data_IF_707136350087
#
_entry.id   IF_707136350087
#
_cell.length_a   1.000
_cell.length_b   1.000
_cell.length_c   1.000
_cell.angle_alpha   90.00
_cell.angle_beta   90.00
_cell.angle_gamma   90.00
#
_symmetry.space_group_name_H-M   'P 1'
#
loop_
_entity.id
_entity.type
_entity.pdbx_description
1 polymer ?
#
# COMPACT_ATOMS: atom_id res chain seq x y z
N UNK A 1 54.06 35.89 -7.44
CA UNK A 1 54.49 35.00 -8.13
C UNK A 1 53.37 35.36 -9.70
N UNK A 2 53.94 35.22 -10.63
CA UNK A 2 53.16 36.07 -11.90
C UNK A 2 52.16 35.50 -12.48
N UNK A 3 51.27 35.56 -12.88
CA UNK A 3 49.97 35.65 -12.93
C UNK A 3 50.14 34.23 -15.02
N UNK A 4 51.41 34.13 -15.18
CA UNK A 4 51.62 33.26 -16.34
C UNK A 4 52.41 31.73 -16.19
N UNK A 5 52.59 31.96 -14.84
CA UNK A 5 53.19 30.52 -13.92
C UNK A 5 52.02 29.99 -12.98
N UNK A 6 50.43 30.43 -13.33
CA UNK A 6 49.87 29.84 -13.04
C UNK A 6 48.47 29.83 -13.89
N UNK A 7 49.00 29.88 -15.30
CA UNK A 7 48.52 28.99 -16.80
C UNK A 7 48.74 28.04 -16.94
N UNK A 8 50.11 27.49 -16.74
CA UNK A 8 50.65 26.29 -17.06
C UNK A 8 50.53 25.31 -16.25
N UNK A 9 49.77 25.39 -15.11
CA UNK A 9 49.32 24.44 -14.39
C UNK A 9 48.00 24.02 -14.38
N UNK A 10 46.80 24.54 -15.19
CA UNK A 10 45.99 24.43 -14.87
C UNK A 10 45.00 24.12 -16.34
N UNK A 11 44.96 22.62 -16.61
CA UNK A 11 44.15 22.22 -17.85
C UNK A 11 42.66 23.01 -17.73
N UNK A 12 42.39 23.15 -19.04
CA UNK A 12 40.79 23.20 -18.76
C UNK A 12 40.54 22.83 -20.19
N UNK A 13 39.15 22.10 -20.52
CA UNK A 13 38.93 21.46 -21.28
C UNK A 13 37.15 21.82 -21.15
N UNK A 14 36.83 21.83 -22.34
CA UNK A 14 35.13 22.77 -22.45
C UNK A 14 34.72 21.82 -23.37
N UNK A 15 33.81 20.86 -23.26
CA UNK A 15 32.77 19.87 -24.16
C UNK A 15 31.40 20.18 -24.41
N UNK A 16 30.81 19.91 -25.54
CA UNK A 16 29.75 19.57 -25.80
C UNK A 16 28.86 18.03 -25.57
N UNK A 17 28.02 17.72 -25.21
CA UNK A 17 27.68 16.25 -25.55
C UNK A 17 26.79 16.50 -26.50
N UNK A 18 26.88 16.57 -27.12
CA UNK A 18 26.18 16.82 -28.90
C UNK A 18 26.62 18.04 -29.67
N UNK A 19 27.40 18.31 -30.90
CA UNK A 19 27.65 19.63 -32.02
C UNK A 19 26.41 19.51 -32.36
N UNK A 20 25.14 18.64 -33.01
CA UNK A 20 24.44 19.00 -34.08
C UNK A 20 23.37 18.12 -33.23
N UNK A 21 21.73 19.27 -33.17
CA UNK A 21 20.48 19.08 -32.27
C UNK A 21 19.74 19.14 -32.78
N UNK A 22 18.17 19.15 -32.19
CA UNK A 22 16.58 19.12 -32.59
C UNK A 22 16.40 20.46 -31.95
N UNK A 23 15.85 21.78 -32.41
CA UNK A 23 15.17 22.43 -31.19
C UNK A 23 14.74 21.84 -30.13
N UNK A 24 14.76 22.31 -29.39
CA UNK A 24 14.33 21.95 -27.83
C UNK A 24 15.20 20.50 -26.96
N UNK A 25 15.96 20.16 -27.98
CA UNK A 25 16.56 19.19 -27.58
C UNK A 25 17.57 19.35 -26.52
N UNK A 26 18.06 18.50 -25.53
CA UNK A 26 18.89 18.85 -24.57
C UNK A 26 20.22 18.53 -25.01
N UNK A 27 21.14 19.29 -24.69
CA UNK A 27 22.41 19.62 -25.01
C UNK A 27 22.99 19.86 -23.43
N UNK A 28 23.95 18.87 -23.12
CA UNK A 28 24.64 19.43 -21.59
C UNK A 28 26.24 19.97 -22.16
N UNK A 29 26.57 20.69 -21.64
CA UNK A 29 28.20 21.68 -21.72
C UNK A 29 28.75 21.15 -20.40
N UNK A 30 29.85 20.65 -20.42
CA UNK A 30 31.02 20.11 -19.57
C UNK A 30 32.26 20.47 -19.33
N UNK A 31 32.27 21.85 -18.58
CA UNK A 31 33.67 22.33 -18.29
C UNK A 31 34.42 21.65 -17.44
N UNK A 32 35.39 20.95 -17.70
CA UNK A 32 36.48 20.11 -16.67
C UNK A 32 37.84 21.24 -16.47
N UNK A 33 38.14 21.28 -15.71
CA UNK A 33 39.47 21.95 -14.91
C UNK A 33 39.96 21.36 -14.13
N UNK A 34 41.60 20.58 -14.42
CA UNK A 34 42.32 19.97 -14.01
C UNK A 34 43.41 20.75 -13.43
N UNK A 35 43.30 20.58 -11.79
CA UNK A 35 44.62 21.49 -11.26
C UNK A 35 45.29 20.78 -10.03
N UNK A 36 46.47 21.40 -9.83
CA UNK A 36 47.35 20.79 -8.52
C UNK A 36 46.97 21.16 -7.43
N UNK A 37 46.16 22.38 -7.64
CA UNK A 37 45.42 23.24 -5.99
C UNK A 37 44.31 22.31 -6.04
N UNK A 38 44.47 21.56 -4.93
CA UNK A 38 43.13 20.42 -4.05
C UNK A 38 42.19 21.40 -3.21
N UNK A 39 42.52 22.76 -2.71
CA UNK A 39 41.55 24.07 -1.98
C UNK A 39 41.15 24.65 -3.37
N UNK A 40 40.97 24.90 -4.72
CA UNK A 40 40.76 25.74 -5.51
C UNK A 40 39.23 25.86 -5.90
N UNK A 41 38.58 26.76 -6.07
CA UNK A 41 36.95 26.79 -6.61
C UNK A 41 36.64 27.48 -7.48
N UNK A 42 36.11 26.94 -8.44
CA UNK A 42 35.23 27.99 -9.55
C UNK A 42 34.10 28.47 -9.34
N UNK A 43 34.37 29.70 -9.31
CA UNK A 43 32.73 30.54 -9.46
C UNK A 43 32.16 30.86 -10.92
N UNK A 44 31.62 30.91 -11.01
CA UNK A 44 30.64 31.60 -12.18
C UNK A 44 29.40 32.58 -11.87
N UNK A 45 29.51 33.46 -13.39
CA UNK A 45 28.30 34.22 -13.24
C UNK A 45 26.79 33.53 -13.52
N UNK A 46 25.91 33.96 -13.36
CA UNK A 46 24.61 33.37 -14.23
C UNK A 46 24.66 33.41 -15.38
N UNK A 47 24.32 31.57 -15.85
CA UNK A 47 24.57 31.94 -17.32
C UNK A 47 23.06 32.17 -17.92
N UNK A 48 23.23 32.99 -19.06
CA UNK A 48 21.73 33.44 -19.79
C UNK A 48 21.91 33.63 -21.34
N UNK A 49 21.48 32.88 -21.89
CA UNK A 49 21.51 33.72 -23.27
C UNK A 49 20.15 33.58 -23.92
N UNK A 50 19.75 34.48 -25.07
CA UNK A 50 18.45 34.68 -25.73
C UNK A 50 18.57 33.07 -26.78
N UNK A 51 17.28 32.63 -27.13
CA UNK A 51 17.06 31.42 -27.63
C UNK A 51 17.84 30.36 -27.09
N UNK A 52 18.20 30.59 -25.57
CA UNK A 52 18.25 29.02 -24.96
C UNK A 52 18.03 29.49 -23.21
N UNK A 53 17.59 27.95 -22.95
CA UNK A 53 16.73 27.59 -21.94
C UNK A 53 17.71 26.84 -20.83
N UNK A 54 18.20 27.63 -20.08
CA UNK A 54 18.90 26.65 -18.99
C UNK A 54 18.43 26.88 -17.59
N UNK A 55 18.71 25.27 -16.99
CA UNK A 55 17.93 24.42 -16.24
C UNK A 55 18.69 24.20 -14.73
N UNK A 56 20.00 24.15 -15.16
CA UNK A 56 21.21 23.46 -14.20
C UNK A 56 22.19 23.72 -14.33
N UNK A 57 23.03 24.08 -13.33
CA UNK A 57 24.66 24.32 -13.10
C UNK A 57 24.87 23.10 -12.14
N UNK A 58 25.28 22.12 -12.31
CA UNK A 58 26.17 21.35 -11.40
C UNK A 58 27.44 21.12 -11.55
N UNK A 59 28.04 21.48 -10.30
CA UNK A 59 29.26 21.41 -10.47
C UNK A 59 29.80 20.74 -8.97
N UNK A 60 30.83 19.36 -9.54
CA UNK A 60 31.75 18.61 -8.78
C UNK A 60 32.74 18.09 -8.67
N UNK A 61 33.50 18.69 -7.49
CA UNK A 61 34.91 18.44 -7.65
C UNK A 61 35.37 16.84 -6.86
N UNK A 62 36.68 16.15 -8.04
CA UNK A 62 36.71 14.74 -8.00
C UNK A 62 38.07 14.70 -7.13
N UNK A 63 38.25 14.93 -6.29
CA UNK A 63 39.83 14.87 -5.87
C UNK A 63 40.81 13.35 -6.15
N UNK A 64 42.11 13.35 -6.72
CA UNK A 64 42.73 12.60 -6.65
C UNK A 64 44.08 12.83 -6.08
N UNK A 65 45.24 11.94 -5.65
CA UNK A 65 45.97 12.01 -4.53
C UNK A 65 46.91 13.02 -5.08
N UNK A 66 47.74 13.96 -6.73
CA UNK A 66 47.84 15.22 -6.48
C UNK A 66 46.98 16.22 -7.54
N UNK A 67 45.70 15.70 -7.39
CA UNK A 67 44.90 16.52 -8.55
C UNK A 67 43.69 16.78 -8.25
N UNK A 68 43.34 18.17 -8.03
CA UNK A 68 41.66 18.35 -8.64
C UNK A 68 41.12 18.54 -9.64
N UNK A 69 39.88 17.32 -10.23
CA UNK A 69 39.17 17.48 -10.99
C UNK A 69 38.03 18.52 -10.92
N UNK A 70 37.73 19.63 -11.31
CA UNK A 70 36.80 20.48 -11.02
C UNK A 70 35.24 20.37 -12.12
N UNK A 71 34.63 19.59 -11.88
CA UNK A 71 33.60 19.34 -13.22
C UNK A 71 32.48 20.29 -12.88
N UNK A 72 32.22 21.28 -13.92
CA UNK A 72 31.02 22.16 -13.76
C UNK A 72 30.10 22.08 -15.34
N UNK A 73 28.75 21.26 -14.47
CA UNK A 73 27.80 21.17 -16.48
C UNK A 73 26.74 22.11 -16.22
N UNK A 74 26.21 22.25 -17.25
CA UNK A 74 25.23 23.01 -17.57
C UNK A 74 23.99 22.03 -18.64
N UNK A 75 23.24 22.60 -18.21
CA UNK A 75 22.14 21.68 -19.49
C UNK A 75 20.91 22.91 -20.14
N UNK A 76 21.19 22.78 -21.09
CA UNK A 76 20.68 23.84 -22.06
C UNK A 76 19.74 23.07 -23.09
N UNK A 77 18.42 23.82 -23.52
CA UNK A 77 17.75 23.58 -24.41
C UNK A 77 17.36 24.58 -25.29
N UNK A 78 18.13 24.48 -26.39
CA UNK A 78 18.24 25.73 -27.79
C UNK A 78 16.34 25.91 -28.49
N UNK A 79 16.31 27.04 -28.46
CA UNK A 79 14.81 27.05 -28.87
C UNK A 79 14.59 28.00 -30.19
N UNK A 80 16.00 28.55 -30.62
CA UNK A 80 16.15 28.93 -31.83
C UNK A 80 16.84 28.20 -32.98
N UNK A 81 16.25 27.48 -34.65
CA UNK A 81 16.99 26.95 -34.79
C UNK A 81 18.21 27.80 -36.02
N UNK A 82 19.73 27.02 -36.20
CA UNK A 82 20.50 27.65 -37.20
C UNK A 82 21.84 27.60 -36.13
N UNK A 83 23.04 27.92 -36.63
CA UNK A 83 24.18 27.97 -35.80
C UNK A 83 24.37 28.97 -34.80
N UNK A 84 23.98 28.57 -33.44
CA UNK A 84 24.40 29.38 -32.25
C UNK A 84 25.82 29.56 -31.56
N UNK A 85 26.24 30.50 -31.77
CA UNK A 85 27.53 30.61 -30.54
C UNK A 85 26.82 30.38 -29.17
N UNK A 86 27.59 29.37 -28.68
CA UNK A 86 27.41 29.09 -27.00
C UNK A 86 28.35 30.59 -26.52
N UNK A 87 27.85 31.39 -25.52
CA UNK A 87 28.48 32.86 -25.22
C UNK A 87 28.50 32.01 -23.34
N UNK A 88 29.25 31.51 -22.86
CA UNK A 88 29.54 30.62 -21.90
C UNK A 88 29.73 32.21 -21.01
N UNK A 89 29.02 32.10 -19.48
CA UNK A 89 29.06 32.74 -18.47
C UNK A 89 30.43 32.83 -18.14
N UNK A 90 31.04 34.54 -17.52
CA UNK A 90 32.46 34.46 -17.02
C UNK A 90 32.73 33.69 -16.24
N UNK A 91 33.80 32.49 -16.00
CA UNK A 91 33.97 31.95 -14.75
C UNK A 91 35.33 32.17 -14.49
N UNK A 92 35.50 31.92 -12.80
CA UNK A 92 36.54 32.53 -11.99
C UNK A 92 37.29 31.14 -11.31
N UNK A 93 38.97 31.33 -11.84
CA UNK A 93 39.16 29.74 -11.04
C UNK A 93 40.06 30.86 -9.61
N UNK A 94 39.48 30.21 -8.77
CA UNK A 94 40.43 30.78 -7.73
C UNK A 94 40.94 30.07 -6.46
N UNK A 95 42.23 29.99 -6.91
CA UNK A 95 43.49 29.26 -5.54
C UNK A 95 43.17 29.65 -4.75
N UNK A 96 43.77 28.40 -3.76
CA UNK A 96 43.97 28.49 -2.19
C UNK A 96 44.91 29.74 -1.65
N UNK A 97 46.18 30.29 -2.72
CA UNK A 97 46.22 30.77 -2.34
C UNK A 97 46.50 31.75 -3.37
N UNK A 98 46.55 33.12 -3.80
CA UNK A 98 46.49 34.26 -5.05
C UNK A 98 45.20 34.83 -5.09
N UNK A 99 45.52 35.63 -6.32
CA UNK A 99 44.19 36.08 -6.80
C UNK A 99 43.52 35.55 -7.77
N UNK A 100 42.00 35.71 -7.94
CA UNK A 100 41.45 35.10 -8.66
C UNK A 100 41.76 35.46 -10.34
N UNK A 101 41.67 34.33 -11.42
CA UNK A 101 42.32 34.45 -12.40
C UNK A 101 40.47 33.59 -13.86
N UNK A 102 40.55 34.88 -14.35
CA UNK A 102 39.14 34.48 -15.48
C UNK A 102 40.19 33.76 -16.27
N UNK A 103 38.94 32.51 -16.53
CA UNK A 103 39.20 31.79 -17.43
C UNK A 103 38.59 32.16 -18.91
N UNK A 104 39.61 31.95 -19.81
CA UNK A 104 39.19 32.16 -21.40
C UNK A 104 38.87 30.77 -21.99
N UNK A 105 37.34 30.73 -22.25
CA UNK A 105 36.95 29.99 -22.77
C UNK A 105 37.28 30.24 -23.95
N UNK A 106 37.25 28.82 -25.13
CA UNK A 106 36.99 28.75 -26.27
C UNK A 106 35.50 29.05 -27.00
N UNK A 107 35.20 29.54 -27.50
CA UNK A 107 33.58 29.49 -28.33
C UNK A 107 33.09 28.45 -28.90
N UNK A 108 32.16 27.98 -28.46
CA UNK A 108 31.62 26.48 -29.05
C UNK A 108 30.32 26.84 -30.26
N UNK A 109 30.61 26.04 -31.29
CA UNK A 109 29.27 26.39 -32.08
C UNK A 109 28.48 25.37 -32.42
N UNK A 110 26.87 25.53 -31.82
CA UNK A 110 26.03 24.68 -31.73
C UNK A 110 24.93 24.36 -32.72
N UNK A 111 24.64 23.22 -34.00
CA UNK A 111 24.24 23.73 -35.07
C UNK A 111 22.57 23.12 -34.48
N UNK A 112 21.39 23.41 -34.62
CA UNK A 112 20.55 23.70 -34.40
C UNK A 112 19.60 23.29 -35.54
N UNK A 113 19.16 22.27 -35.55
CA UNK A 113 18.35 21.72 -36.84
C UNK A 113 16.90 22.38 -36.27
N UNK A 114 16.08 22.67 -37.66
CA UNK A 114 14.60 23.05 -37.28
C UNK A 114 13.58 21.41 -37.22
N UNK A 115 12.99 21.78 -36.23
CA UNK A 115 12.06 20.65 -35.91
C UNK A 115 11.06 20.61 -37.49
N UNK A 116 10.33 19.44 -37.69
CA UNK A 116 9.62 19.32 -38.83
C UNK A 116 8.21 19.92 -38.71
N UNK A 117 7.75 20.54 -39.56
CA UNK A 117 6.37 21.14 -39.16
C UNK A 117 5.37 20.66 -38.59
N UNK A 118 5.31 19.23 -38.36
CA UNK A 118 4.22 18.09 -38.16
C UNK A 118 4.26 18.10 -36.39
N UNK A 119 5.42 18.83 -35.68
CA UNK A 119 5.81 19.33 -34.01
C UNK A 119 5.69 20.20 -33.79
N UNK A 120 4.61 20.59 -33.31
CA UNK A 120 3.77 21.32 -32.56
C UNK A 120 4.22 22.47 -31.42
N UNK A 121 4.65 23.44 -31.32
CA UNK A 121 5.48 24.24 -30.51
C UNK A 121 5.68 23.89 -28.95
N UNK A 122 4.97 23.11 -28.43
CA UNK A 122 4.56 23.18 -27.29
C UNK A 122 4.80 21.99 -26.97
N UNK A 123 4.92 20.96 -27.98
CA UNK A 123 5.03 19.26 -27.62
C UNK A 123 6.51 18.98 -27.59
N UNK A 124 6.83 17.65 -26.18
CA UNK A 124 8.00 17.65 -25.37
C UNK A 124 8.71 16.81 -26.66
N UNK A 125 10.14 17.23 -26.77
CA UNK A 125 11.18 16.80 -27.51
C UNK A 125 12.35 16.44 -26.47
N UNK A 126 12.28 15.20 -26.68
CA UNK A 126 13.22 13.79 -25.91
C UNK A 126 12.21 12.72 -25.57
N UNK A 127 12.42 11.76 -24.31
CA UNK A 127 11.54 10.75 -23.84
C UNK A 127 10.69 10.96 -23.05
N UNK A 128 9.42 10.42 -23.19
CA UNK A 128 8.12 10.84 -22.09
C UNK A 128 7.68 9.53 -21.71
N UNK A 129 7.54 9.13 -20.30
CA UNK A 129 6.86 8.08 -19.88
C UNK A 129 5.57 8.57 -19.17
N UNK A 130 4.59 7.97 -18.78
CA UNK A 130 3.91 8.35 -17.48
C UNK A 130 3.43 6.90 -17.43
N UNK A 131 3.32 6.90 -15.78
CA UNK A 131 2.56 6.19 -14.91
C UNK A 131 1.86 6.57 -14.02
N UNK A 132 0.42 5.69 -13.93
CA UNK A 132 -0.34 6.00 -12.38
C UNK A 132 -0.21 5.23 -11.75
N UNK A 133 -0.64 5.85 -10.27
CA UNK A 133 -0.89 5.61 -9.34
C UNK A 133 -1.87 5.11 -8.77
N UNK A 134 -2.60 4.31 -8.44
CA UNK A 134 -4.25 4.00 -8.24
C UNK A 134 -3.60 3.61 -6.49
N UNK A 135 -4.41 4.10 -5.50
CA UNK A 135 -4.05 3.93 -4.44
C UNK A 135 -5.45 3.90 -3.83
N UNK A 136 -6.43 4.07 -4.52
CA UNK A 136 -8.17 3.90 -4.01
C UNK A 136 -8.56 2.46 -3.91
N UNK A 137 -8.00 1.68 -4.46
CA UNK A 137 -8.50 0.33 -4.71
C UNK A 137 -9.87 0.20 -5.71
N UNK A 138 -10.16 -1.05 -5.95
CA UNK A 138 -10.75 -1.42 -7.61
C UNK A 138 -12.33 -0.62 -7.07
N UNK A 139 -13.07 -0.41 -6.07
CA UNK A 139 -13.99 -0.08 -5.59
C UNK A 139 -14.10 1.21 -4.92
N UNK A 140 -15.14 2.31 -5.26
CA UNK A 140 -14.89 4.05 -4.42
C UNK A 140 -15.71 3.86 -4.10
N UNK A 141 -16.57 4.70 -3.66
CA UNK A 141 -18.47 5.35 -3.55
C UNK A 141 -18.50 6.61 -4.33
N UNK A 142 -19.85 6.72 -4.03
CA UNK A 142 -20.17 8.16 -4.89
C UNK A 142 -20.20 9.06 -3.99
N UNK A 143 -19.65 10.92 -4.33
CA UNK A 143 -19.58 11.47 -3.39
C UNK A 143 -18.51 11.93 -2.73
N UNK A 144 -17.49 10.73 -2.66
CA UNK A 144 -16.33 10.87 -2.17
C UNK A 144 -14.96 11.40 -2.77
N UNK A 145 -14.48 12.31 -1.98
CA UNK A 145 -13.25 12.65 -2.69
C UNK A 145 -12.34 11.96 -2.15
N UNK A 146 -11.87 11.03 -4.15
CA UNK A 146 -10.64 10.50 -4.20
C UNK A 146 -9.50 11.24 -5.21
N UNK A 147 -8.25 10.70 -4.89
CA UNK A 147 -7.14 11.02 -5.33
C UNK A 147 -6.45 10.65 -6.38
N UNK A 148 -6.29 10.67 -7.54
CA UNK A 148 -5.56 10.43 -8.26
C UNK A 148 -3.63 10.84 -8.96
N UNK A 149 -2.90 9.93 -8.41
CA UNK A 149 -1.75 10.78 -9.10
C UNK A 149 -0.97 10.04 -10.50
N UNK A 150 -0.75 10.92 -11.35
CA UNK A 150 -0.09 10.65 -12.40
C UNK A 150 1.34 11.16 -12.01
N UNK A 151 2.00 10.44 -12.58
CA UNK A 151 3.87 10.71 -12.40
C UNK A 151 3.74 10.49 -14.18
N UNK A 152 4.54 12.21 -14.58
CA UNK A 152 5.21 11.95 -16.10
C UNK A 152 7.09 11.87 -15.51
N UNK A 153 7.11 10.95 -16.37
CA UNK A 153 8.74 11.07 -16.21
C UNK A 153 9.22 11.49 -17.47
N UNK A 154 10.30 12.67 -17.85
CA UNK A 154 10.32 13.50 -18.83
C UNK A 154 12.75 13.40 -18.70
N UNK A 155 12.58 12.41 -20.17
CA UNK A 155 14.20 12.62 -20.00
C UNK A 155 14.49 13.25 -21.47
N UNK A 156 15.32 14.52 -20.80
CA UNK A 156 15.79 14.56 -21.99
C UNK A 156 14.99 16.22 -22.62
N UNK A 157 14.05 16.30 -22.00
CA UNK A 157 12.98 17.10 -22.48
C UNK A 157 12.84 19.01 -21.17
N UNK A 158 12.51 19.75 -22.18
CA UNK A 158 12.57 21.27 -21.64
C UNK A 158 11.48 21.15 -20.77
N UNK A 159 11.62 21.98 -19.62
CA UNK A 159 10.15 21.65 -18.55
C UNK A 159 8.99 22.43 -19.24
N UNK A 160 9.46 23.64 -20.12
CA UNK A 160 8.28 24.52 -20.62
C UNK A 160 7.34 23.75 -21.65
N UNK A 161 8.05 22.63 -22.00
CA UNK A 161 7.47 21.55 -23.21
C UNK A 161 6.54 20.46 -22.27
N UNK A 162 7.21 20.46 -21.12
CA UNK A 162 6.06 19.35 -20.43
C UNK A 162 4.76 19.18 -20.71
N UNK A 163 3.75 18.02 -20.54
CA UNK A 163 2.08 18.23 -21.33
C UNK A 163 1.68 18.45 -19.84
N UNK A 164 0.71 19.62 -20.95
CA UNK A 164 -0.36 20.32 -19.46
C UNK A 164 -1.29 19.18 -19.54
N UNK A 165 -1.31 17.94 -18.65
CA UNK A 165 -2.22 16.70 -18.51
C UNK A 165 -3.62 17.85 -18.21
N UNK A 166 -3.58 18.73 -17.49
CA UNK A 166 -4.99 19.56 -17.13
C UNK A 166 -5.65 20.16 -18.51
N UNK A 167 -4.98 20.20 -19.50
CA UNK A 167 -6.27 19.92 -20.79
C UNK A 167 -6.47 19.00 -21.49
N UNK A 168 -5.87 18.07 -21.11
CA UNK A 168 -6.31 16.49 -21.55
C UNK A 168 -6.97 15.70 -20.92
N UNK A 169 -7.15 15.94 -19.44
CA UNK A 169 -8.47 16.11 -18.55
C UNK A 169 -9.68 16.29 -18.88
N UNK A 170 -10.67 16.16 -18.77
CA UNK A 170 -12.29 16.68 -19.00
C UNK A 170 -12.92 15.90 -17.57
N UNK A 171 -13.55 16.92 -16.94
CA UNK A 171 -14.73 16.20 -16.12
C UNK A 171 -15.72 15.53 -16.91
N UNK A 172 -16.88 14.98 -16.81
CA UNK A 172 -18.02 14.86 -17.79
C UNK A 172 -18.91 14.35 -16.53
N UNK A 173 -20.36 14.03 -17.02
CA UNK A 173 -21.17 13.65 -16.06
C UNK A 173 -21.00 12.88 -15.06
N UNK A 174 -20.34 12.29 -15.19
CA UNK A 174 -20.04 10.59 -14.09
C UNK A 174 -18.55 11.30 -13.21
N UNK A 175 -18.00 11.94 -13.78
CA UNK A 175 -16.72 12.46 -13.55
C UNK A 175 -16.22 13.42 -13.02
N UNK A 176 -15.80 13.99 -11.82
CA UNK A 176 -15.77 16.20 -11.86
C UNK A 176 -14.66 15.88 -11.33
N UNK A 177 -13.84 16.40 -11.95
CA UNK A 177 -12.25 16.52 -11.32
C UNK A 177 -12.27 18.09 -11.19
N UNK A 178 -11.48 18.00 -10.06
CA UNK A 178 -11.31 19.37 -9.54
C UNK A 178 -9.81 20.17 -9.83
N UNK A 179 -9.47 21.27 -9.58
CA UNK A 179 -8.90 22.32 -9.75
C UNK A 179 -7.80 21.40 -9.34
N UNK A 180 -6.51 21.68 -9.77
CA UNK A 180 -4.75 20.27 -9.37
C UNK A 180 -4.01 20.98 -9.72
N UNK A 181 -3.16 21.28 -8.74
CA UNK A 181 -1.72 21.62 -8.87
C UNK A 181 -0.58 20.63 -9.16
N UNK A 182 0.65 21.24 -10.23
CA UNK A 182 1.83 20.38 -10.64
C UNK A 182 2.80 20.58 -9.53
N UNK A 183 3.49 19.43 -9.51
CA UNK A 183 4.38 19.47 -9.11
C UNK A 183 6.05 18.98 -9.74
N UNK A 184 6.65 19.59 -9.79
CA UNK A 184 7.87 19.47 -10.97
C UNK A 184 9.29 19.11 -9.69
N UNK A 185 9.59 18.28 -9.51
CA UNK A 185 11.22 17.91 -9.67
C UNK A 185 12.05 17.62 -10.54
N UNK A 186 13.49 17.59 -10.13
CA UNK A 186 14.52 17.65 -11.27
C UNK A 186 15.23 16.73 -10.54
N UNK A 187 15.86 15.52 -10.88
CA UNK A 187 16.46 14.66 -10.48
C UNK A 187 17.34 13.88 -11.56
N UNK A 188 19.23 14.15 -11.50
CA UNK A 188 20.31 13.36 -12.54
C UNK A 188 19.18 13.58 -14.03
N UNK A 189 18.71 14.91 -14.48
CA UNK A 189 18.29 15.08 -15.85
C UNK A 189 16.91 14.09 -16.24
N UNK A 190 16.37 13.82 -14.98
CA UNK A 190 15.23 13.47 -15.79
C UNK A 190 14.24 14.34 -14.80
N UNK A 191 12.97 14.63 -15.44
CA UNK A 191 12.08 15.82 -15.06
C UNK A 191 10.86 14.90 -14.85
N UNK A 192 10.80 15.11 -13.32
CA UNK A 192 9.27 14.29 -13.03
C UNK A 192 8.64 14.87 -12.53
N UNK A 193 7.13 15.25 -13.14
CA UNK A 193 6.06 16.08 -12.89
C UNK A 193 4.77 15.04 -12.41
N UNK A 194 5.01 15.15 -11.07
CA UNK A 194 3.81 14.85 -10.16
C UNK A 194 1.99 15.90 -10.43
N UNK A 195 0.97 15.11 -10.91
CA UNK A 195 0.08 15.52 -11.03
C UNK A 195 -0.89 14.78 -9.93
N UNK A 196 -1.37 15.43 -8.71
CA UNK A 196 -2.38 15.02 -7.67
C UNK A 196 -3.52 15.35 -8.27
N UNK A 197 -4.77 14.52 -8.88
CA UNK A 197 -5.82 14.75 -9.29
C UNK A 197 -7.14 14.33 -8.17
N UNK A 198 -7.22 15.41 -7.64
CA UNK A 198 -8.78 15.55 -7.19
C UNK A 198 -10.10 15.33 -8.06
N UNK A 199 -10.76 14.17 -7.50
CA UNK A 199 -11.64 13.58 -8.49
C UNK A 199 -13.25 13.50 -7.37
N UNK A 200 -13.82 13.75 -8.21
CA UNK A 200 -15.18 13.25 -7.10
C UNK A 200 -16.55 12.31 -8.73
N UNK A 201 -16.95 11.40 -8.04
CA UNK A 201 -17.65 10.18 -9.33
C UNK A 201 -19.07 10.68 -8.52
N UNK A 202 -20.14 10.80 -9.75
CA UNK A 202 -21.48 10.76 -9.56
C UNK A 202 -21.85 9.85 -9.50
N UNK A 203 -21.54 8.92 -10.79
CA UNK A 203 -22.85 7.94 -11.11
C UNK A 203 -22.45 6.73 -10.74
N UNK A 204 -23.35 5.46 -10.26
CA UNK A 204 -23.13 4.15 -10.12
C UNK A 204 -22.56 3.60 -11.28
N UNK A 205 -22.06 2.46 -10.78
CA UNK A 205 -21.70 0.99 -11.16
C UNK A 205 -20.16 0.83 -11.99
N UNK A 206 -19.90 0.78 -13.15
CA UNK A 206 -18.39 0.71 -13.98
C UNK A 206 -18.10 2.11 -14.29
N UNK A 207 -17.06 2.54 -13.95
CA UNK A 207 -16.25 3.99 -14.02
C UNK A 207 -14.82 3.37 -14.75
N UNK A 208 -14.83 4.14 -16.31
CA UNK A 208 -13.01 3.88 -16.77
C UNK A 208 -12.68 5.57 -16.70
N UNK A 209 -12.14 5.34 -16.00
CA UNK A 209 -10.88 6.91 -16.15
C UNK A 209 -10.52 7.32 -17.79
N UNK A 210 -10.44 8.44 -18.22
CA UNK A 210 -10.19 8.78 -19.23
C UNK A 210 -8.72 8.59 -19.37
N UNK A 211 -8.20 7.88 -20.81
CA UNK A 211 -6.83 7.82 -21.19
C UNK A 211 -6.17 8.73 -21.43
N UNK A 212 -5.06 8.51 -21.15
CA UNK A 212 -4.04 9.65 -21.48
C UNK A 212 -3.12 9.46 -21.98
N UNK A 213 -3.48 10.19 -23.53
CA UNK A 213 -2.60 10.06 -24.57
C UNK A 213 -1.71 11.18 -24.74
N UNK A 214 -0.17 10.97 -24.78
CA UNK A 214 0.87 12.27 -24.90
C UNK A 214 1.70 11.86 -26.04
N UNK A 215 1.84 12.87 -27.42
CA UNK A 215 3.25 12.64 -28.36
C UNK A 215 3.86 13.65 -27.85
N UNK A 216 5.14 13.30 -28.69
CA UNK A 216 6.39 13.58 -27.90
C UNK A 216 7.50 13.25 -29.30
N UNK A 217 8.33 14.49 -29.74
CA UNK A 217 8.96 13.65 -30.96
C UNK A 217 10.46 13.42 -29.92
N UNK A 218 10.88 12.14 -30.56
CA UNK A 218 12.35 11.46 -29.88
C UNK A 218 13.45 11.81 -31.14
N UNK A 219 14.21 12.61 -30.65
CA UNK A 219 15.46 12.87 -31.47
C UNK A 219 16.17 11.93 -32.01
N UNK A 220 16.43 10.94 -31.31
CA UNK A 220 17.24 10.09 -31.92
C UNK A 220 16.77 9.00 -33.32
N UNK A 221 15.35 9.19 -33.12
CA UNK A 221 14.76 7.93 -34.33
C UNK A 221 14.43 9.09 -35.25
N UNK A 222 14.07 10.66 -34.74
CA UNK A 222 13.57 11.58 -35.55
C UNK A 222 12.01 11.62 -36.23
N UNK A 223 11.23 10.81 -35.42
CA UNK A 223 10.10 10.39 -35.13
C UNK A 223 8.78 11.20 -34.10
N UNK A 224 7.36 10.91 -34.12
CA UNK A 224 6.64 11.17 -33.38
C UNK A 224 6.36 9.93 -32.82
N UNK A 225 6.45 10.01 -31.61
CA UNK A 225 5.92 8.65 -30.56
C UNK A 225 5.06 9.37 -29.77
N UNK A 226 4.15 8.35 -29.32
CA UNK A 226 3.25 8.19 -28.77
C UNK A 226 3.08 7.35 -27.22
N UNK A 227 2.94 7.67 -26.38
CA UNK A 227 2.46 6.75 -25.17
C UNK A 227 0.90 7.61 -24.33
N UNK A 228 0.63 6.46 -24.18
CA UNK A 228 -0.62 5.93 -23.86
C UNK A 228 -0.87 5.15 -22.12
N UNK A 229 -1.63 6.07 -21.40
CA UNK A 229 -1.64 5.73 -19.89
C UNK A 229 -2.95 4.75 -20.25
N UNK A 230 -2.90 3.84 -19.95
CA UNK A 230 -4.29 3.12 -19.38
C UNK A 230 -4.49 3.11 -18.40
N UNK A 231 -6.03 3.48 -17.86
CA UNK A 231 -6.57 3.51 -16.55
C UNK A 231 -7.16 2.35 -15.98
N UNK A 232 -7.08 1.63 -15.13
CA UNK A 232 -7.70 0.57 -14.07
C UNK A 232 -9.42 0.64 -14.47
N UNK A 233 -10.07 -0.39 -14.27
CA UNK A 233 -10.90 0.02 -14.44
C UNK A 233 -11.63 0.10 -12.49
N UNK A 234 -12.54 0.95 -12.46
CA UNK A 234 -13.35 1.30 -11.11
C UNK A 234 -14.47 0.87 -10.94
N UNK A 235 -14.75 0.29 -10.03
CA UNK A 235 -16.68 0.12 -9.65
C UNK A 235 -16.69 1.61 -8.71
N UNK A 236 -17.77 1.59 -9.38
CA UNK A 236 -18.61 3.07 -7.84
C UNK A 236 -20.07 2.64 -7.43
N UNK A 237 -19.99 2.35 -5.86
CA UNK A 237 -21.20 2.04 -5.60
C UNK A 237 -21.27 3.18 -4.42
N UNK A 238 -22.59 2.89 -3.98
CA UNK A 238 -23.30 3.85 -2.79
C UNK A 238 -22.95 3.73 -1.79
N UNK A 239 -21.99 4.32 -1.03
CA UNK A 239 -22.25 4.36 0.55
C UNK A 239 -23.74 3.80 1.42
N UNK A 240 -24.58 4.27 0.71
CA UNK A 240 -26.01 3.73 1.21
C UNK A 240 -26.03 2.19 1.04
N UNK A 241 -25.84 1.65 -0.15
CA UNK A 241 -26.24 0.34 -0.03
C UNK A 241 -25.04 -0.58 0.48
N UNK A 242 -23.72 0.02 1.16
CA UNK A 242 -22.69 -0.50 1.72
C UNK A 242 -23.51 -0.62 3.39
N UNK A 243 -24.04 -0.15 3.65
CA UNK A 243 -24.68 0.11 4.97
C UNK A 243 -25.70 -0.52 4.96
N UNK A 244 -26.27 -0.76 4.04
CA UNK A 244 -27.92 -1.55 3.65
C UNK A 244 -27.28 -3.30 4.27
N UNK A 245 -26.66 -3.20 3.26
CA UNK A 245 -25.58 -4.97 3.56
C UNK A 245 -25.03 -4.69 4.96
N UNK A 246 -24.73 -3.97 5.29
CA UNK A 246 -23.87 -4.46 6.65
C UNK A 246 -25.19 -4.40 7.62
N UNK A 247 -26.53 -3.73 7.57
CA UNK A 247 -27.33 -3.94 8.17
C UNK A 247 -27.77 -4.96 8.22
N UNK A 248 -27.96 -5.18 7.22
CA UNK A 248 -28.94 -6.94 6.63
C UNK A 248 -28.02 -7.96 7.45
N UNK A 249 -26.61 -7.81 7.50
CA UNK A 249 -25.83 -8.86 7.92
C UNK A 249 -26.15 -8.72 9.36
N UNK A 250 -26.13 -7.83 9.83
CA UNK A 250 -26.21 -7.86 10.77
C UNK A 250 -27.54 -7.94 12.31
N UNK A 251 -28.60 -8.19 11.49
CA UNK A 251 -30.23 -8.88 11.10
C UNK A 251 -29.93 -10.00 10.86
N UNK A 252 -29.55 -10.63 10.24
CA UNK A 252 -29.19 -12.29 10.10
C UNK A 252 -28.42 -12.98 11.16
N UNK A 253 -27.36 -12.02 11.41
CA UNK A 253 -26.57 -12.46 12.70
C UNK A 253 -27.24 -12.84 14.06
N UNK A 254 -28.19 -11.40 14.04
CA UNK A 254 -29.12 -11.28 15.43
C UNK A 254 -30.56 -12.07 15.74
N UNK A 255 -30.57 -12.90 14.40
CA UNK A 255 -31.72 -13.97 13.97
C UNK A 255 -30.94 -14.87 14.24
N UNK A 256 -29.96 -15.19 14.23
CA UNK A 256 -29.15 -16.84 14.26
C UNK A 256 -28.66 -16.97 15.73
N UNK A 257 -28.21 -15.46 16.28
CA UNK A 257 -28.67 -15.56 18.00
C UNK A 257 -29.09 -16.39 18.53
N UNK A 258 -30.69 -15.66 18.35
CA UNK A 258 -31.86 -15.84 18.69
C UNK A 258 -32.61 -17.30 18.38
N UNK A 259 -32.14 -18.13 17.89
CA UNK A 259 -32.42 -19.20 17.45
C UNK A 259 -31.66 -20.86 18.12
N UNK A 260 -30.05 -20.07 18.26
CA UNK A 260 -29.56 -20.96 18.66
C UNK A 260 -29.13 -20.53 20.65
N UNK A 261 -29.59 -19.66 20.69
CA UNK A 261 -29.83 -19.45 22.17
C UNK A 261 -30.51 -20.46 23.21
N UNK A 262 -31.61 -20.75 22.67
CA UNK A 262 -33.22 -21.43 22.88
C UNK A 262 -32.04 -22.83 23.64
N UNK A 263 -31.21 -23.18 22.47
CA UNK A 263 -31.04 -24.18 22.38
C UNK A 263 -29.82 -24.68 23.55
N UNK A 264 -28.60 -23.37 23.27
CA UNK A 264 -28.05 -23.48 24.15
C UNK A 264 -28.53 -23.54 26.12
N UNK A 265 -29.43 -22.33 26.26
CA UNK A 265 -29.87 -22.41 27.04
C UNK A 265 -30.33 -24.25 27.80
N UNK A 266 -31.06 -24.51 26.81
CA UNK A 266 -31.70 -26.25 27.36
C UNK A 266 -30.44 -27.02 27.39
N UNK A 267 -29.24 -26.73 26.75
CA UNK A 267 -27.90 -27.59 27.43
C UNK A 267 -27.65 -27.25 28.20
N UNK A 268 -27.60 -25.57 28.97
CA UNK A 268 -26.84 -26.06 29.89
C UNK A 268 -27.78 -25.87 31.24
N UNK A 269 -29.35 -26.03 30.89
CA UNK A 269 -30.36 -26.59 31.98
C UNK A 269 -29.99 -27.95 32.34
N UNK A 270 -30.15 -28.70 31.31
CA UNK A 270 -29.35 -30.32 31.28
C UNK A 270 -28.58 -30.51 32.08
N UNK A 271 -27.21 -30.01 31.47
CA UNK A 271 -26.10 -29.90 32.37
C UNK A 271 -26.51 -29.63 34.08
N UNK A 272 -26.53 -28.48 34.37
CA UNK A 272 -26.56 -28.10 35.68
C UNK A 272 -27.76 -28.70 36.40
N UNK A 273 -28.85 -29.67 35.83
CA UNK A 273 -30.01 -31.04 36.12
C UNK A 273 -28.78 -32.02 36.47
N UNK A 274 -27.77 -32.68 35.70
CA UNK A 274 -27.54 -33.64 35.96
C UNK A 274 -26.32 -33.18 36.68
N UNK A 275 -25.61 -32.18 37.31
CA UNK A 275 -24.58 -31.96 38.40
C UNK A 275 -25.31 -31.87 39.36
N UNK A 276 -26.83 -31.25 39.48
CA UNK A 276 -27.28 -31.11 41.02
C UNK A 276 -27.80 -33.14 41.05
N UNK A 277 -28.43 -33.40 40.46
CA UNK A 277 -28.85 -34.70 40.57
C UNK A 277 -27.53 -36.07 40.92
N UNK A 278 -26.68 -35.84 40.33
CA UNK A 278 -24.88 -36.55 40.79
C UNK A 278 -25.00 -35.74 42.17
N UNK A 279 -24.62 -34.64 42.79
CA UNK A 279 -24.49 -34.32 44.19
C UNK A 279 -25.34 -34.58 45.09
N UNK A 280 -26.87 -34.51 44.51
CA UNK A 280 -27.69 -35.58 45.49
C UNK A 280 -27.33 -36.75 45.48
N UNK A 281 -27.31 -37.29 44.54
CA UNK A 281 -27.10 -38.74 44.88
C UNK A 281 -25.22 -39.31 45.53
N UNK A 282 -24.78 -38.42 45.46
CA UNK A 282 -23.21 -38.65 46.39
C UNK A 282 -23.84 -37.83 48.05
N UNK A 283 -24.96 -36.91 47.91
CA UNK A 283 -25.20 -36.96 49.57
C UNK A 283 -26.38 -37.76 50.22
N UNK A 284 -27.00 -38.57 49.29
CA UNK A 284 -28.42 -39.22 49.70
C UNK A 284 -27.78 -40.28 50.64
N UNK A 285 -29.15 -39.85 51.76
CA UNK A 285 -28.56 -40.75 53.16
C UNK A 285 -29.56 -42.16 53.44
N UNK A 286 -31.12 -42.09 52.39
CA UNK A 286 -31.79 -42.73 52.40
C UNK A 286 -32.33 -43.29 50.96
N UNK A 287 -33.24 -43.92 50.95
CA UNK A 287 -33.46 -44.98 49.74
C UNK A 287 -34.29 -44.21 48.89
N UNK A 288 -35.29 -42.92 49.57
CA UNK A 288 -35.73 -42.38 48.82
C UNK A 288 -35.21 -41.10 48.52
N UNK A 289 -34.30 -40.44 48.92
CA UNK A 289 -33.18 -39.57 48.07
C UNK A 289 -32.63 -40.22 47.59
N UNK A 290 -32.30 -41.84 47.09
CA UNK A 290 -31.39 -41.85 45.96
C UNK A 290 -32.70 -42.09 44.44
N UNK A 291 -33.57 -42.78 44.73
CA UNK A 291 -34.35 -42.48 44.10
C UNK A 291 -35.05 -41.06 43.70
N UNK A 292 -35.38 -40.05 44.20
CA UNK A 292 -35.08 -38.87 43.82
C UNK A 292 -34.33 -38.16 43.23
N UNK A 293 -33.14 -38.96 42.90
CA UNK A 293 -31.88 -38.25 42.64
C UNK A 293 -31.85 -39.07 41.27
N UNK A 294 -31.75 -40.52 41.32
CA UNK A 294 -31.95 -40.95 40.24
C UNK A 294 -33.02 -40.38 39.03
N UNK A 295 -34.02 -40.28 39.25
CA UNK A 295 -35.49 -39.34 38.68
C UNK A 295 -34.77 -38.12 38.17
N UNK A 296 -33.99 -37.22 38.83
CA UNK A 296 -33.58 -36.26 38.50
C UNK A 296 -32.51 -36.17 37.45
N UNK A 297 -31.93 -36.92 37.48
CA UNK A 297 -30.82 -37.99 36.26
C UNK A 297 -31.27 -38.16 35.36
N UNK A 298 -32.75 -39.10 35.23
CA UNK A 298 -32.70 -39.84 34.24
C UNK A 298 -33.76 -38.44 33.30
N UNK A 299 -34.41 -37.64 33.98
CA UNK A 299 -34.91 -36.59 33.52
C UNK A 299 -33.94 -35.81 32.71
N UNK A 300 -32.32 -35.41 33.42
CA UNK A 300 -31.68 -34.77 32.44
C UNK A 300 -31.31 -35.27 31.29
N UNK A 301 -31.10 -36.52 31.48
CA UNK A 301 -30.81 -37.33 29.98
C UNK A 301 -32.03 -37.73 29.18
N UNK A 302 -33.04 -37.24 29.28
CA UNK A 302 -34.01 -37.68 28.28
C UNK A 302 -34.82 -39.12 28.59
N UNK A 303 -34.11 -39.95 29.03
CA UNK A 303 -35.13 -41.05 29.03
C UNK A 303 -36.83 -41.32 30.14
N UNK A 304 -37.07 -40.02 30.66
CA UNK A 304 -37.98 -39.95 31.31
C UNK A 304 -38.75 -39.58 32.93
N UNK A 305 -39.73 -39.78 33.43
CA UNK A 305 -39.49 -39.25 34.63
C UNK A 305 -39.70 -40.56 35.67
N UNK A 306 -40.76 -41.19 34.86
CA UNK A 306 -41.19 -42.51 35.66
C UNK A 306 -40.41 -44.26 35.38
N UNK A 307 -38.90 -43.74 34.82
CA UNK A 307 -38.22 -44.78 34.35
C UNK A 307 -38.03 -45.85 35.85
N UNK A 308 -37.95 -47.24 35.91
CA UNK A 308 -37.92 -48.48 36.93
C UNK A 308 -36.01 -48.44 36.91
N UNK A 309 -35.75 -48.91 38.02
CA UNK A 309 -34.02 -48.72 38.04
C UNK A 309 -33.82 -49.85 37.16
N UNK A 310 -34.26 -51.10 36.88
CA UNK A 310 -34.11 -51.57 35.63
C UNK A 310 -33.80 -51.10 34.26
N UNK A 311 -34.67 -50.33 33.86
CA UNK A 311 -34.39 -49.40 32.64
C UNK A 311 -33.59 -48.34 32.97
N UNK A 312 -32.91 -47.85 34.12
CA UNK A 312 -31.98 -47.16 33.75
C UNK A 312 -30.97 -48.04 33.64
N UNK A 313 -30.52 -48.73 34.68
CA UNK A 313 -29.79 -50.10 33.63
C UNK A 313 -29.43 -50.37 32.71
N UNK A 314 -30.22 -50.42 32.11
CA UNK A 314 -31.01 -50.84 30.16
C UNK A 314 -30.32 -49.89 29.47
N UNK A 315 -30.29 -48.54 30.14
CA UNK A 315 -29.91 -47.39 29.29
C UNK A 315 -28.41 -46.80 29.33
N UNK A 316 -28.02 -47.15 30.34
CA UNK A 316 -26.29 -46.97 30.75
C UNK A 316 -25.40 -47.64 29.61
N UNK A 317 -26.12 -48.36 28.61
CA UNK A 317 -25.20 -49.03 27.51
C UNK A 317 -23.96 -49.91 27.42
N UNK A 318 -23.57 -50.00 28.53
CA UNK A 318 -22.13 -50.68 28.52
C UNK A 318 -22.15 -51.61 29.29
N UNK A 319 -22.11 -52.66 28.42
CA UNK A 319 -22.07 -54.28 29.67
C UNK A 319 -21.49 -54.19 31.06
N UNK A 320 -20.66 -53.88 31.48
CA UNK A 320 -19.56 -53.94 32.29
C UNK A 320 -20.29 -53.02 33.41
N UNK A 321 -20.58 -51.60 33.07
CA UNK A 321 -21.23 -51.03 33.99
C UNK A 321 -22.86 -51.55 34.10
N UNK A 322 -23.27 -51.92 32.84
CA UNK A 322 -24.59 -51.83 33.43
C UNK A 322 -24.77 -53.64 34.38
N UNK A 323 -23.99 -54.75 34.51
CA UNK A 323 -23.73 -55.81 35.30
C UNK A 323 -23.13 -54.81 36.82
N UNK A 324 -22.29 -53.82 37.03
CA UNK A 324 -22.09 -53.47 38.31
C UNK A 324 -23.32 -52.25 38.73
N UNK A 325 -24.34 -51.59 38.38
CA UNK A 325 -25.08 -51.07 38.24
C UNK A 325 -26.50 -51.72 38.79
N UNK A 326 -26.27 -53.16 37.91
CA UNK A 326 -27.53 -54.01 38.41
C UNK A 326 -27.26 -55.16 39.60
N UNK A 327 -26.28 -55.03 40.00
CA UNK A 327 -25.64 -55.46 41.44
C UNK A 327 -26.19 -54.43 42.18
N UNK A 328 -25.71 -53.28 42.47
CA UNK A 328 -26.23 -51.91 43.40
C UNK A 328 -27.24 -51.91 43.13
N UNK A 329 -28.24 -51.68 41.79
CA UNK A 329 -29.79 -51.98 42.58
C UNK A 329 -30.27 -52.58 43.12
N UNK A 330 -29.73 -54.17 42.63
CA UNK A 330 -30.16 -55.54 43.42
C UNK A 330 -29.59 -55.06 45.44
N UNK A 331 -29.12 -54.46 45.49
CA UNK A 331 -28.57 -54.46 47.01
C UNK A 331 -29.25 -53.34 47.36
N UNK A 332 -29.55 -52.56 46.60
CA UNK A 332 -30.15 -51.60 46.83
C UNK A 332 -32.09 -51.62 47.27
N UNK A 333 -32.48 -52.74 46.56
CA UNK A 333 -33.77 -53.85 46.87
C UNK A 333 -33.69 -54.33 47.71
N UNK A 334 -32.79 -54.82 48.18
CA UNK A 334 -32.70 -55.71 49.40
C UNK A 334 -33.18 -54.38 50.30
N UNK A 335 -32.34 -53.59 50.28
CA UNK A 335 -31.80 -52.67 51.58
C UNK A 335 -33.47 -52.18 52.16
N UNK A 336 -34.43 -52.19 50.92
CA UNK A 336 -35.80 -51.70 51.12
C UNK A 336 -36.59 -51.95 51.74
N UNK A 337 -36.67 -53.39 52.00
CA UNK A 337 -37.41 -54.49 52.90
C UNK A 337 -37.01 -54.77 54.21
N UNK A 338 -35.62 -54.38 54.45
CA UNK A 338 -34.89 -54.62 55.95
C UNK A 338 -35.18 -53.73 56.82
N UNK A 339 -35.57 -53.74 58.39
CA UNK A 339 -36.20 -53.04 58.97
C UNK A 339 -35.08 -52.77 60.23
N UNK A 340 -33.99 -52.85 59.75
CA UNK A 340 -32.96 -52.68 61.25
C UNK A 340 -31.66 -51.29 60.72
N UNK A 341 -31.58 -50.62 61.65
CA UNK A 341 -31.28 -49.36 61.56
C UNK A 341 -29.34 -50.09 61.64
N UNK A 342 -28.73 -51.14 60.89
CA UNK A 342 -27.58 -51.43 59.81
C UNK A 342 -27.94 -51.25 58.40
N UNK A 343 -28.43 -50.38 57.69
CA UNK A 343 -28.60 -50.15 57.14
C UNK A 343 -28.19 -48.96 56.38
N UNK A 344 -28.33 -47.78 57.00
CA UNK A 344 -27.43 -46.08 56.77
C UNK A 344 -26.18 -46.15 56.29
N UNK A 345 -25.10 -47.00 56.65
CA UNK A 345 -23.76 -46.82 56.23
C UNK A 345 -23.47 -47.60 55.01
N UNK A 346 -24.30 -48.78 54.79
CA UNK A 346 -24.40 -48.95 53.25
C UNK A 346 -25.11 -48.65 52.08
N UNK A 347 -26.42 -47.94 52.44
CA UNK A 347 -26.88 -46.99 51.39
C UNK A 347 -26.55 -46.14 51.22
N UNK A 348 -25.18 -44.83 52.07
CA UNK A 348 -24.32 -44.52 51.49
C UNK A 348 -22.67 -44.81 50.53
N UNK A 349 -22.70 -45.95 51.12
CA UNK A 349 -21.51 -46.73 50.47
C UNK A 349 -22.07 -47.15 48.62
N UNK A 350 -23.56 -47.58 48.81
CA UNK A 350 -23.96 -48.04 47.54
C UNK A 350 -24.28 -46.27 46.49
N UNK A 351 -24.91 -45.31 47.59
CA UNK A 351 -25.09 -44.22 46.46
C UNK A 351 -23.58 -43.25 46.03
N UNK A 352 -22.74 -43.52 47.17
CA UNK A 352 -21.49 -43.08 46.18
C UNK A 352 -20.82 -44.13 44.97
N UNK A 353 -20.56 -45.48 45.16
CA UNK A 353 -20.59 -46.37 43.92
C UNK A 353 -21.16 -46.03 42.77
N UNK A 354 -23.00 -45.65 42.78
CA UNK A 354 -23.75 -45.17 41.92
C UNK A 354 -23.37 -43.83 41.40
N UNK A 355 -22.93 -43.13 42.10
CA UNK A 355 -22.45 -41.48 41.51
C UNK A 355 -21.21 -41.89 40.92
N UNK A 356 -20.62 -42.27 41.18
CA UNK A 356 -18.70 -42.61 40.54
C UNK A 356 -18.87 -43.31 39.30
N UNK A 357 -20.06 -44.44 39.29
CA UNK A 357 -20.38 -44.78 37.69
C UNK A 357 -21.74 -43.95 36.35
N UNK A 358 -21.87 -42.69 37.49
CA UNK A 358 -22.84 -42.32 36.35
C UNK A 358 -21.86 -40.42 36.78
N UNK A 359 -20.89 -40.53 36.85
CA UNK A 359 -19.72 -39.31 36.23
C UNK A 359 -18.94 -39.35 35.07
#
# INVERSE_FOLDING_TARGET
MNAATVQDQLQVNLSLSKETVWQREQVIITLEVITKDTFARLDSDEFEQNGLTIISSDQKGIETKNELKIVKQWTIFPFLAGDQVIALPRIRYRPNSGRPITLELPQKILSVLKLPIYVAPTMPVGKVELESKWENGSVISTNTLYEWNIIAKATRVAPQTLPAISKLLRSSESLNILPFKKSIKTRGGVLNSVYRIPFKVSSLGSLTLPDIKVQYFEPESGKLEKVVLKQPFVFVISPWLIWSFVIVLFIGFILVILSVFPYLQMLISKHKIRKDALNALANARDYQEIRSALSLYTKAMGWGENITLDQIAFNIGVKQLKSDVESIIERLRCSEFSTEGRDKLEIKKQASALHKLLK
#
